data_IF_570878759482
#
_entry.id   IF_570878759482
#
_cell.length_a   1.000
_cell.length_b   1.000
_cell.length_c   1.000
_cell.angle_alpha   90.00
_cell.angle_beta   90.00
_cell.angle_gamma   90.00
#
_symmetry.space_group_name_H-M   'P 1'
#
loop_
_entity.id
_entity.type
_entity.pdbx_description
1 polymer ?
#
# COMPACT_ATOMS: atom_id res chain seq x y z
N UNK A 1 -13.51 14.84 -8.41
CA UNK A 1 -13.89 15.62 -7.23
C UNK A 1 -15.70 16.37 -6.82
N UNK A 2 -15.90 16.64 -7.88
CA UNK A 2 -17.09 17.40 -7.96
C UNK A 2 -18.20 16.80 -7.71
N UNK A 3 -18.50 15.57 -8.83
CA UNK A 3 -18.99 14.07 -8.42
C UNK A 3 -19.42 13.91 -7.08
N UNK A 4 -18.42 13.76 -5.96
CA UNK A 4 -18.51 12.81 -5.10
C UNK A 4 -17.05 12.34 -4.52
N UNK A 5 -15.94 12.40 -5.52
CA UNK A 5 -15.19 11.36 -5.11
C UNK A 5 -14.00 12.11 -4.65
N UNK A 6 -13.70 12.06 -3.06
CA UNK A 6 -12.96 12.39 -2.32
C UNK A 6 -11.75 11.95 -2.31
N UNK A 7 -11.04 11.06 -2.36
CA UNK A 7 -9.59 10.42 -1.95
C UNK A 7 -9.67 9.57 -3.95
N UNK A 8 -8.35 9.77 -4.67
CA UNK A 8 -8.26 9.22 -5.62
C UNK A 8 -6.70 8.85 -5.73
N UNK A 9 -6.92 7.65 -5.87
CA UNK A 9 -5.69 6.30 -5.84
C UNK A 9 -5.24 6.45 -7.21
N UNK A 10 -3.44 7.04 -7.45
CA UNK A 10 -2.69 7.41 -8.76
C UNK A 10 -1.90 6.13 -8.66
N UNK A 11 -1.50 5.43 -9.74
CA UNK A 11 -0.45 5.22 -9.53
C UNK A 11 0.20 4.37 -11.09
N UNK A 12 1.42 4.89 -11.28
CA UNK A 12 1.96 4.47 -12.60
C UNK A 12 2.56 2.69 -11.81
N UNK A 13 2.84 1.50 -13.03
CA UNK A 13 2.85 0.46 -12.84
C UNK A 13 4.24 -0.16 -12.77
N UNK A 14 4.90 1.08 -13.80
CA UNK A 14 6.71 1.16 -13.55
C UNK A 14 7.10 1.92 -12.33
N UNK A 15 6.42 2.60 -11.93
CA UNK A 15 6.96 3.75 -10.75
C UNK A 15 7.40 5.05 -11.26
N UNK A 16 6.60 5.02 -12.69
CA UNK A 16 7.47 6.57 -13.81
C UNK A 16 6.63 7.69 -12.87
N UNK A 17 7.47 8.02 -12.16
CA UNK A 17 6.88 9.23 -11.29
C UNK A 17 6.27 11.02 -12.27
N UNK A 18 6.73 10.63 -13.47
CA UNK A 18 6.32 11.72 -14.43
C UNK A 18 4.76 11.48 -15.01
N UNK A 19 4.70 10.20 -15.15
CA UNK A 19 3.22 9.83 -15.45
C UNK A 19 2.31 10.16 -14.42
N UNK A 20 2.30 10.73 -13.73
CA UNK A 20 1.42 11.04 -12.34
C UNK A 20 1.42 12.77 -11.97
N UNK A 21 2.37 13.56 -11.85
CA UNK A 21 2.64 14.88 -11.09
C UNK A 21 1.86 15.29 -12.05
N UNK A 22 1.21 15.31 -13.18
CA UNK A 22 -0.27 16.27 -13.71
C UNK A 22 -1.50 16.07 -13.14
N UNK A 23 -1.51 14.61 -12.86
CA UNK A 23 -2.61 13.83 -11.92
C UNK A 23 -2.79 14.74 -10.51
N UNK A 24 -1.60 14.46 -9.53
CA UNK A 24 -1.45 14.84 -8.64
C UNK A 24 -1.84 16.54 -8.50
N UNK A 25 -1.57 17.02 -9.57
CA UNK A 25 -1.57 18.99 -10.25
C UNK A 25 -2.87 19.08 -9.62
N UNK A 26 -3.95 18.07 -11.15
CA UNK A 26 -5.33 18.22 -10.58
C UNK A 26 -6.14 17.91 -9.92
N UNK A 27 -5.48 16.74 -8.66
CA UNK A 27 -6.69 16.44 -8.08
C UNK A 27 -6.79 17.31 -7.14
N UNK A 28 -5.33 18.19 -6.82
CA UNK A 28 -5.25 19.03 -5.49
C UNK A 28 -5.69 20.21 -6.06
N UNK A 29 -5.72 20.96 -7.25
CA UNK A 29 -6.40 22.06 -7.82
C UNK A 29 -7.93 22.00 -7.75
N UNK A 30 -8.83 20.43 -7.64
CA UNK A 30 -9.98 20.53 -7.43
C UNK A 30 -10.17 20.20 -6.07
N UNK A 31 -9.43 20.49 -5.09
CA UNK A 31 -9.89 20.11 -3.43
C UNK A 31 -10.21 18.43 -3.26
N UNK A 32 -9.39 17.76 -4.00
CA UNK A 32 -9.01 16.07 -3.66
C UNK A 32 -8.52 15.48 -2.91
N UNK A 33 -8.26 14.57 -2.67
CA UNK A 33 -7.15 14.03 -2.16
C UNK A 33 -6.55 13.08 -2.38
N UNK A 34 -5.09 13.67 -2.66
CA UNK A 34 -4.42 12.20 -3.88
C UNK A 34 -3.54 11.33 -3.17
N UNK A 35 -3.65 10.21 -3.01
CA UNK A 35 -3.53 8.99 -2.45
C UNK A 35 -2.50 8.63 -3.91
N UNK A 36 -1.16 8.79 -3.58
CA UNK A 36 0.06 8.35 -4.42
C UNK A 36 0.24 7.00 -4.24
N UNK A 37 0.39 5.50 -5.18
CA UNK A 37 0.19 3.99 -4.91
C UNK A 37 2.19 4.18 -5.58
N UNK A 38 3.28 3.30 -4.67
CA UNK A 38 4.22 3.04 -4.69
C UNK A 38 3.82 1.48 -5.21
N UNK A 39 4.42 0.90 -6.78
CA UNK A 39 3.97 -0.44 -7.18
C UNK A 39 4.90 -1.35 -6.88
N UNK A 40 4.58 -2.33 -5.56
CA UNK A 40 5.70 -3.19 -4.92
C UNK A 40 6.21 -4.37 -6.45
N UNK A 41 6.98 -5.00 -6.64
CA UNK A 41 7.85 -5.58 -7.54
C UNK A 41 9.08 -6.38 -7.03
N UNK A 42 9.55 -7.30 -7.68
CA UNK A 42 10.68 -8.46 -6.74
C UNK A 42 11.66 -8.31 -8.52
N UNK A 43 12.88 -8.05 -8.12
CA UNK A 43 13.96 -8.46 -9.10
C UNK A 43 13.42 -9.91 -9.49
N UNK A 44 13.64 -10.23 -11.29
CA UNK A 44 13.47 -11.61 -11.28
C UNK A 44 14.80 -12.43 -10.87
N UNK A 45 14.58 -13.65 -11.59
CA UNK A 45 15.61 -14.49 -10.99
C UNK A 45 15.63 -14.46 -12.12
N UNK A 46 17.38 -14.51 -11.96
CA UNK A 46 17.92 -15.24 -13.67
C UNK A 46 18.73 -16.51 -13.16
N UNK A 47 19.01 -17.44 -14.12
CA UNK A 47 19.28 -18.87 -13.73
C UNK A 47 20.37 -19.11 -14.70
N UNK A 48 21.41 -18.21 -14.67
CA UNK A 48 23.00 -17.89 -15.39
C UNK A 48 23.76 -18.18 -14.40
N UNK A 49 23.37 -18.19 -13.35
CA UNK A 49 24.85 -18.16 -12.51
C UNK A 49 25.66 -17.19 -12.14
N UNK A 50 24.72 -15.82 -12.25
CA UNK A 50 25.29 -14.32 -12.22
C UNK A 50 24.82 -13.86 -11.16
N UNK A 51 25.53 -12.70 -10.79
CA UNK A 51 25.09 -12.04 -9.98
C UNK A 51 24.69 -10.53 -10.03
N UNK A 52 23.58 -10.36 -9.92
CA UNK A 52 22.50 -9.53 -10.86
C UNK A 52 22.62 -8.40 -9.32
N UNK A 53 22.81 -6.82 -9.78
CA UNK A 53 22.20 -6.12 -8.92
C UNK A 53 20.67 -6.21 -8.95
N UNK A 54 20.34 -5.65 -7.25
CA UNK A 54 19.38 -5.66 -7.04
C UNK A 54 18.31 -4.47 -7.19
N UNK A 55 17.47 -3.92 -7.84
CA UNK A 55 17.18 -2.84 -8.25
C UNK A 55 16.00 -2.93 -7.16
N UNK A 56 15.12 -3.42 -6.96
CA UNK A 56 13.56 -3.27 -6.17
C UNK A 56 14.36 -3.43 -4.18
N UNK A 57 14.73 -2.68 -4.15
CA UNK A 57 15.48 -2.37 -3.01
C UNK A 57 14.01 -1.75 -1.69
N UNK A 58 14.34 -1.50 -0.27
CA UNK A 58 13.23 -0.99 0.10
C UNK A 58 14.10 0.73 0.22
N UNK A 59 14.65 0.74 0.00
CA UNK A 59 15.34 2.66 -0.59
C UNK A 59 14.71 2.87 -1.89
N UNK A 60 14.59 1.78 -3.01
CA UNK A 60 13.84 2.27 -3.82
C UNK A 60 12.75 2.60 -3.93
N UNK A 61 11.71 2.02 -3.35
CA UNK A 61 10.22 1.88 -2.84
C UNK A 61 10.02 3.36 -2.13
N UNK A 62 11.12 3.72 -0.99
CA UNK A 62 11.28 4.54 -0.03
C UNK A 62 11.51 5.86 -0.69
N UNK A 63 12.66 6.20 -1.94
CA UNK A 63 12.91 7.36 -2.32
C UNK A 63 11.46 7.79 -3.24
N UNK A 64 10.97 6.84 -4.00
CA UNK A 64 10.34 6.78 -4.67
C UNK A 64 8.49 7.51 -4.11
N UNK A 65 8.23 7.28 -2.80
CA UNK A 65 7.15 7.89 -1.84
C UNK A 65 7.98 9.07 -1.32
N UNK A 66 9.02 8.76 -1.39
CA UNK A 66 9.31 10.56 -0.77
C UNK A 66 8.95 11.69 -2.18
N UNK A 67 9.57 11.16 -3.26
CA UNK A 67 9.13 11.84 -4.55
C UNK A 67 7.73 12.13 -4.81
N UNK A 68 7.23 11.56 -4.71
CA UNK A 68 5.41 11.78 -4.46
C UNK A 68 5.18 12.38 -3.57
N UNK A 69 5.48 12.39 -2.18
CA UNK A 69 5.11 13.29 -1.32
C UNK A 69 5.41 14.45 -1.27
N UNK A 70 6.63 14.37 -1.47
CA UNK A 70 7.32 15.91 -2.56
C UNK A 70 6.64 16.80 -3.52
N UNK A 71 6.00 16.00 -4.13
CA UNK A 71 5.07 16.50 -5.46
C UNK A 71 3.49 16.87 -4.95
N UNK A 72 3.16 15.99 -3.67
CA UNK A 72 2.16 16.38 -2.88
C UNK A 72 0.87 15.51 -2.88
N UNK A 73 1.45 14.46 -2.59
CA UNK A 73 0.50 13.55 -2.22
C UNK A 73 -0.09 13.59 -1.15
N UNK A 74 -1.28 13.41 -0.84
CA UNK A 74 -1.89 13.53 0.49
C UNK A 74 -1.33 12.07 1.24
N UNK A 75 -1.34 11.07 1.18
CA UNK A 75 -1.39 9.85 0.93
C UNK A 75 -0.32 9.17 0.36
N UNK A 76 0.43 7.81 0.74
CA UNK A 76 0.99 7.37 -0.02
C UNK A 76 0.93 5.56 0.57
N UNK A 77 0.52 5.04 -0.80
CA UNK A 77 -0.06 3.43 -0.63
C UNK A 77 1.18 2.40 -1.14
N UNK A 78 1.95 1.69 0.01
CA UNK A 78 2.59 0.47 -0.68
C UNK A 78 1.31 -0.36 -1.66
N UNK A 79 1.23 -0.63 -2.94
CA UNK A 79 0.59 -1.31 -3.88
C UNK A 79 1.50 -2.66 -4.35
N UNK A 80 1.14 -3.81 -3.35
CA UNK A 80 1.32 -4.87 -3.91
C UNK A 80 0.24 -5.89 -4.33
N UNK A 81 -0.22 -5.62 -5.93
CA UNK A 81 -1.04 -6.50 -6.82
C UNK A 81 -0.61 -7.35 -6.85
N UNK A 82 0.21 -8.46 -6.57
CA UNK A 82 0.58 -10.02 -6.70
C UNK A 82 0.70 -10.73 -5.53
N UNK A 83 0.55 -9.45 -4.57
CA UNK A 83 0.61 -9.83 -2.99
C UNK A 83 2.04 -11.16 -2.87
N UNK A 84 3.08 -10.13 -3.15
CA UNK A 84 4.49 -11.02 -2.97
C UNK A 84 5.24 -10.63 -2.00
N UNK A 85 4.84 -9.61 -1.05
CA UNK A 85 5.72 -8.94 -0.06
C UNK A 85 4.82 -9.65 1.20
N UNK A 86 5.96 -10.59 1.49
CA UNK A 86 5.98 -11.68 3.03
C UNK A 86 5.84 -10.56 4.02
N UNK A 87 5.74 -10.93 5.27
CA UNK A 87 5.42 -10.19 6.30
C UNK A 87 6.71 -10.06 6.57
N UNK A 88 7.81 -10.15 7.12
CA UNK A 88 9.58 -9.55 7.62
C UNK A 88 9.54 -8.76 6.69
N UNK A 89 9.36 -8.34 5.35
CA UNK A 89 9.62 -7.40 4.55
C UNK A 89 8.83 -6.40 4.69
N UNK A 90 7.31 -6.70 4.92
CA UNK A 90 6.45 -5.80 4.76
C UNK A 90 7.01 -4.70 6.76
N UNK A 91 7.54 -5.74 7.00
CA UNK A 91 8.12 -5.05 8.97
C UNK A 91 9.04 -3.95 8.88
N UNK A 92 9.58 -4.29 7.94
CA UNK A 92 11.19 -3.44 7.88
C UNK A 92 10.57 -2.29 6.72
N UNK A 93 9.85 -2.62 5.36
CA UNK A 93 9.79 -1.46 4.49
C UNK A 93 8.18 -0.48 5.22
N UNK A 94 7.64 -0.88 5.85
CA UNK A 94 6.60 0.01 6.52
C UNK A 94 7.55 0.89 7.62
N UNK A 95 8.21 0.40 8.33
CA UNK A 95 8.88 1.05 9.50
C UNK A 95 9.95 2.25 8.63
N UNK A 96 10.59 1.92 7.76
CA UNK A 96 11.35 2.89 6.43
C UNK A 96 10.35 3.87 6.10
N UNK A 97 9.31 3.64 5.26
CA UNK A 97 8.55 4.59 4.55
C UNK A 97 7.94 5.68 6.07
N UNK A 98 7.28 5.00 7.07
CA UNK A 98 6.69 5.80 8.19
C UNK A 98 7.77 7.24 8.51
N UNK A 99 9.21 6.41 8.48
CA UNK A 99 10.10 7.12 9.11
C UNK A 99 10.88 8.55 7.96
N UNK A 100 10.12 8.52 6.84
CA UNK A 100 11.00 9.28 5.09
C UNK A 100 10.10 9.55 4.95
N UNK A 101 8.12 9.85 4.87
CA UNK A 101 7.28 10.39 4.36
C UNK A 101 6.10 11.18 5.92
N UNK A 102 5.87 12.43 6.37
CA UNK A 102 4.99 12.87 6.69
C UNK A 102 3.38 12.81 6.47
N UNK A 103 2.94 12.44 5.30
CA UNK A 103 1.52 11.52 5.18
C UNK A 103 1.25 9.85 5.98
N UNK A 104 0.01 9.77 5.71
CA UNK A 104 -0.36 8.60 6.03
C UNK A 104 0.01 7.34 4.79
N UNK A 105 0.16 6.31 5.38
CA UNK A 105 0.47 5.18 4.62
C UNK A 105 0.06 4.29 4.61
N UNK A 106 -0.80 4.10 3.83
CA UNK A 106 -1.64 2.67 3.32
C UNK A 106 -1.09 1.03 2.80
N UNK A 107 -1.34 0.36 2.99
CA UNK A 107 -0.98 -0.96 2.79
C UNK A 107 -2.33 -1.45 1.78
N UNK A 108 -1.84 -2.03 0.60
CA UNK A 108 -2.75 -2.63 -0.55
C UNK A 108 -1.92 -3.33 -0.64
N UNK A 109 -3.08 -4.91 -0.68
CA UNK A 109 -1.95 -6.53 -1.65
C UNK A 109 -2.72 -7.40 -1.68
N UNK A 110 -2.44 -7.95 -2.75
CA UNK A 110 -3.27 -9.30 -2.58
C UNK A 110 -3.29 -10.53 -1.76
N UNK A 111 -4.32 -11.70 -1.73
CA UNK A 111 -3.70 -13.07 -1.14
C UNK A 111 -3.36 -14.12 -2.07
N UNK A 112 -2.75 -13.56 -3.27
CA UNK A 112 -2.87 -14.91 -4.60
C UNK A 112 -2.05 -15.92 -4.19
N UNK A 113 -0.69 -15.74 -3.63
CA UNK A 113 0.38 -16.30 -3.05
C UNK A 113 0.52 -17.12 -1.32
N UNK A 114 -0.86 -16.67 -0.94
CA UNK A 114 -1.13 -16.92 0.62
C UNK A 114 -0.99 -15.40 1.87
N UNK A 115 0.18 -15.16 0.97
CA UNK A 115 0.77 -13.52 2.64
C UNK A 115 -0.30 -13.09 2.92
N UNK A 116 -1.40 -12.22 2.21
CA UNK A 116 -2.02 -11.38 2.43
C UNK A 116 -2.27 -10.74 3.36
N UNK A 117 -3.54 -11.65 3.94
CA UNK A 117 -3.55 -11.72 5.45
C UNK A 117 -2.73 -11.66 6.35
N UNK A 118 -1.37 -12.47 6.47
CA UNK A 118 -0.51 -12.07 7.46
C UNK A 118 0.86 -10.69 7.18
N UNK A 119 0.61 -10.55 6.56
CA UNK A 119 1.56 -9.44 5.70
C UNK A 119 0.70 -8.01 6.20
N UNK A 120 -0.37 -7.97 5.94
CA UNK A 120 -1.49 -6.88 6.63
C UNK A 120 -1.63 -6.75 8.08
N UNK A 121 -1.79 -7.85 8.44
CA UNK A 121 -1.77 -7.80 10.04
C UNK A 121 -0.19 -7.50 10.42
N UNK A 122 0.75 -7.98 9.97
CA UNK A 122 2.18 -7.57 10.62
C UNK A 122 2.41 -5.96 9.96
N UNK A 123 1.37 -5.03 8.90
CA UNK A 123 1.68 -3.93 8.38
C UNK A 123 0.97 -3.17 9.93
N UNK A 124 -0.59 -3.57 10.24
CA UNK A 124 -0.89 -2.99 11.44
C UNK A 124 -0.11 -3.11 12.46
N UNK A 125 0.67 -4.21 12.82
CA UNK A 125 1.34 -4.26 14.12
C UNK A 125 2.60 -3.25 13.93
N UNK A 126 3.07 -2.66 12.86
CA UNK A 126 4.46 -2.18 12.25
C UNK A 126 3.52 -0.51 12.33
N UNK A 127 2.00 -0.05 12.67
CA UNK A 127 1.87 1.33 13.11
C UNK A 127 1.48 1.54 11.53
N UNK A 128 1.00 1.09 10.03
CA UNK A 128 0.23 1.78 9.35
C UNK A 128 -1.02 2.02 9.42
N UNK A 129 -0.73 3.58 8.87
CA UNK A 129 -2.28 3.99 9.12
C UNK A 129 -3.57 3.61 8.64
N UNK A 130 -3.82 2.96 7.38
CA UNK A 130 -4.32 2.27 6.36
C UNK A 130 -4.32 1.20 5.82
N UNK A 131 -5.37 0.37 5.66
CA UNK A 131 -5.43 -1.13 5.19
C UNK A 131 -5.99 -1.31 4.13
N UNK A 132 -6.65 -1.75 2.99
CA UNK A 132 -7.03 -1.83 1.84
C UNK A 132 -7.52 -3.54 2.26
N UNK A 133 -9.11 -3.41 2.50
CA UNK A 133 -9.62 -4.65 2.36
C UNK A 133 -11.45 -5.74 1.66
N UNK A 134 -11.53 -6.07 1.87
CA UNK A 134 -12.60 -6.61 1.00
C UNK A 134 -13.36 -7.37 2.27
N UNK A 135 -15.11 -7.11 2.25
CA UNK A 135 -15.90 -8.01 2.89
C UNK A 135 -15.72 -9.52 2.66
N UNK A 136 -15.86 -10.07 3.49
CA UNK A 136 -15.63 -11.84 3.90
C UNK A 136 -15.82 -12.32 2.21
N UNK A 137 -17.32 -12.64 1.57
CA UNK A 137 -17.51 -13.07 0.35
C UNK A 137 -16.69 -12.67 -0.75
N UNK A 138 -15.53 -11.78 -0.89
CA UNK A 138 -15.39 -11.20 -1.81
C UNK A 138 -13.35 -11.31 -1.51
N UNK A 139 -13.39 -11.39 0.22
CA UNK A 139 -11.99 -11.44 0.38
C UNK A 139 -11.03 -12.57 -0.01
N UNK A 140 -9.42 -12.56 0.22
CA UNK A 140 -8.86 -13.94 -0.11
C UNK A 140 -8.42 -14.08 -1.30
N UNK A 141 -7.77 -14.88 -1.91
CA UNK A 141 -7.49 -15.49 -3.22
C UNK A 141 -6.76 -14.70 -3.99
N UNK A 142 -7.50 -14.12 -4.82
CA UNK A 142 -7.10 -13.33 -5.78
C UNK A 142 -7.02 -11.35 -5.39
N UNK A 143 -8.09 -11.66 -4.29
CA UNK A 143 -8.43 -10.22 -3.78
C UNK A 143 -7.52 -9.65 -2.70
N UNK A 144 -7.97 -8.32 -1.81
CA UNK A 144 -7.44 -8.36 -0.51
C UNK A 144 -8.24 -9.04 0.72
N UNK A 145 -7.35 -9.00 2.23
CA UNK A 145 -7.69 -10.03 3.08
C UNK A 145 -9.16 -9.21 3.38
N UNK A 146 -9.91 -10.10 3.94
CA UNK A 146 -11.79 -9.89 4.55
C UNK A 146 -11.72 -8.91 6.11
N UNK A 147 -11.82 -7.85 5.73
CA UNK A 147 -12.41 -6.75 6.96
C UNK A 147 -12.29 -7.82 8.09
N UNK A 148 -12.94 -8.47 8.24
CA UNK A 148 -13.69 -9.17 9.15
C UNK A 148 -13.00 -9.99 10.34
N UNK A 149 -11.69 -10.66 9.49
CA UNK A 149 -10.73 -11.87 10.18
C UNK A 149 -9.42 -10.18 10.51
N UNK A 150 -9.75 -9.32 10.39
CA UNK A 150 -8.72 -7.32 10.20
C UNK A 150 -8.99 -7.14 11.27
N UNK A 151 -10.67 -7.12 11.50
CA UNK A 151 -11.20 -6.32 12.95
C UNK A 151 -10.93 -7.22 13.93
N UNK A 152 -11.34 -8.59 14.17
CA UNK A 152 -11.15 -9.81 15.23
C UNK A 152 -9.83 -9.34 15.88
N UNK A 153 -8.86 -9.58 14.70
CA UNK A 153 -7.37 -9.16 14.89
C UNK A 153 -6.97 -7.37 15.75
N UNK A 154 -7.54 -7.27 15.39
CA UNK A 154 -7.17 -5.37 15.59
C UNK A 154 -7.88 -5.31 17.32
N UNK A 155 -8.98 -5.71 17.50
CA UNK A 155 -10.08 -5.82 18.66
C UNK A 155 -9.16 -7.24 19.79
N UNK A 156 -8.47 -7.76 19.27
CA UNK A 156 -7.65 -8.76 20.57
C UNK A 156 -6.25 -7.60 20.87
N UNK A 157 -5.84 -6.68 20.47
CA UNK A 157 -4.82 -5.96 20.00
C UNK A 157 -4.97 -5.03 21.17
N UNK A 158 -6.45 -4.70 20.74
CA UNK A 158 -6.82 -3.03 21.66
C UNK A 158 -6.58 -2.11 20.41
N UNK A 159 -6.65 -2.29 19.16
CA UNK A 159 -6.45 -1.17 18.20
C UNK A 159 -8.01 -1.09 17.41
N UNK A 160 -8.31 -0.16 17.20
CA UNK A 160 -9.32 0.95 16.92
C UNK A 160 -9.61 0.60 15.80
N UNK A 161 -10.59 0.21 14.91
CA UNK A 161 -10.93 0.06 13.47
C UNK A 161 -12.34 0.97 13.44
N UNK A 162 -11.91 1.95 12.27
CA UNK A 162 -12.57 3.26 11.88
C UNK A 162 -13.70 2.75 10.90
N UNK A 163 -14.50 1.61 11.42
CA UNK A 163 -15.18 0.66 10.08
C UNK A 163 -16.57 0.68 11.08
N UNK A 164 -17.75 0.59 10.19
CA UNK A 164 -19.41 0.26 10.77
C UNK A 164 -19.06 -1.36 10.32
N UNK A 165 -18.85 -1.79 11.27
CA UNK A 165 -19.22 -3.74 11.57
C UNK A 165 -20.31 -3.89 11.41
N UNK A 166 -21.49 -3.28 12.19
CA UNK A 166 -22.90 -3.90 11.82
C UNK A 166 -23.32 -3.36 10.04
N UNK A 167 -22.41 -2.37 9.42
CA UNK A 167 -22.96 -2.81 8.00
C UNK A 167 -22.24 -3.76 7.02
N UNK A 168 -21.28 -4.19 7.33
CA UNK A 168 -20.75 -5.23 7.22
C UNK A 168 -20.99 -6.79 7.31
#
# INVERSE_FOLDING_TARGET
IESGLGIMRIFDALNDVDNVKSTIKYIKQYGGIADCAVCYTVDPKYNDGEEHEKVFTDEYFVEKAKVLAGLGADMITIKDMSGLIPPQRVSALVKKLKAAVNVPVDFHTHCTPGYGLASVLTAIIKGVDIVDTNIWYFGGGSAAPAIELIYIFCKKLGIEVEANMEAV
#
